data_IF_923698836558
#
_entry.id   IF_923698836558
#
_cell.length_a   1.000
_cell.length_b   1.000
_cell.length_c   1.000
_cell.angle_alpha   90.00
_cell.angle_beta   90.00
_cell.angle_gamma   90.00
#
_symmetry.space_group_name_H-M   'P 1'
#
loop_
_entity.id
_entity.type
_entity.pdbx_description
1 polymer ?
#
# COMPACT_ATOMS: atom_id res chain seq x y z
N UNK A 1 -3.48 15.11 -8.32
CA UNK A 1 -2.27 14.04 -8.19
C UNK A 1 -2.48 13.57 -6.55
N UNK A 2 -3.00 12.36 -7.06
CA UNK A 2 -3.41 11.84 -5.13
C UNK A 2 -2.08 11.76 -4.20
N UNK A 3 -3.03 12.05 -2.92
CA UNK A 3 -1.95 11.88 -2.46
C UNK A 3 -1.57 10.35 -1.80
N UNK A 4 -1.94 9.56 -2.19
CA UNK A 4 -1.56 7.99 -2.21
C UNK A 4 -0.93 7.46 -2.87
N UNK A 5 -0.90 8.20 -4.35
CA UNK A 5 0.04 8.01 -5.21
C UNK A 5 1.58 8.53 -4.98
N UNK A 6 1.39 9.87 -4.23
CA UNK A 6 2.55 10.16 -3.93
C UNK A 6 3.44 9.55 -3.34
N UNK A 7 2.81 9.04 -1.78
CA UNK A 7 3.07 8.20 -1.00
C UNK A 7 3.51 6.73 -2.06
N UNK A 8 3.20 6.38 -2.53
CA UNK A 8 3.92 4.71 -3.49
C UNK A 8 5.13 5.14 -4.06
N UNK A 9 5.23 6.58 -4.93
CA UNK A 9 6.06 7.02 -5.69
C UNK A 9 7.34 7.39 -4.30
N UNK A 10 7.53 8.30 -3.43
CA UNK A 10 7.92 8.51 -2.17
C UNK A 10 8.53 7.46 -1.97
N UNK A 11 8.16 6.42 -1.80
CA UNK A 11 8.66 5.01 -0.94
C UNK A 11 8.76 3.66 -1.95
N UNK A 12 8.78 3.64 -3.47
CA UNK A 12 9.08 2.85 -4.51
C UNK A 12 8.34 1.93 -4.54
N UNK A 13 7.00 2.04 -4.23
CA UNK A 13 6.14 1.09 -4.40
C UNK A 13 4.92 0.54 -5.28
N UNK A 14 5.14 1.77 -6.21
CA UNK A 14 4.34 2.39 -6.97
C UNK A 14 3.91 1.54 -8.14
N UNK A 15 5.12 0.11 -8.27
CA UNK A 15 5.59 -1.04 -9.01
C UNK A 15 4.32 -1.75 -8.72
N UNK A 16 4.36 -2.36 -7.66
CA UNK A 16 3.92 -3.36 -6.90
C UNK A 16 2.89 -3.34 -6.06
N UNK A 17 2.40 -2.19 -5.63
CA UNK A 17 1.59 -1.81 -4.56
C UNK A 17 0.48 -0.81 -5.61
N UNK A 18 -0.89 -1.04 -5.31
CA UNK A 18 -2.25 -0.16 -6.11
C UNK A 18 -2.86 0.25 -4.80
N UNK A 19 -3.20 1.79 -4.65
CA UNK A 19 -4.32 1.87 -3.71
C UNK A 19 -5.73 2.20 -4.50
N UNK A 20 -6.88 1.89 -3.71
CA UNK A 20 -7.75 1.59 -4.12
C UNK A 20 -8.89 2.45 -2.97
N UNK A 21 -9.67 3.51 -3.48
CA UNK A 21 -10.80 3.52 -2.19
C UNK A 21 -12.17 2.97 -2.38
N UNK A 22 -12.65 2.22 -1.37
CA UNK A 22 -13.92 1.34 -1.22
C UNK A 22 -14.67 1.50 -0.18
N UNK A 23 -16.08 2.72 -0.16
CA UNK A 23 -16.58 3.21 0.78
C UNK A 23 -16.37 3.45 1.57
N UNK A 24 -15.14 4.52 1.47
CA UNK A 24 -14.24 5.24 2.42
C UNK A 24 -13.21 4.74 3.21
N UNK A 25 -12.70 3.59 2.41
CA UNK A 25 -11.98 2.96 3.47
C UNK A 25 -10.37 2.87 2.63
N UNK A 26 -9.56 2.82 2.59
CA UNK A 26 -8.50 3.06 1.73
C UNK A 26 -7.35 1.14 1.57
N UNK A 27 -7.55 0.78 0.37
CA UNK A 27 -8.01 -0.70 0.06
C UNK A 27 -6.20 -0.19 -0.65
N UNK A 28 -5.07 -1.19 0.01
CA UNK A 28 -3.76 -1.42 -0.85
C UNK A 28 -3.60 -3.01 -1.10
N UNK A 29 -3.04 -3.12 -2.08
CA UNK A 29 -3.33 -4.54 -2.59
C UNK A 29 -2.05 -4.67 -3.63
N UNK A 30 -1.19 -5.29 -2.34
CA UNK A 30 0.26 -5.66 -2.78
C UNK A 30 0.63 -7.01 -3.77
N UNK A 31 1.11 -6.80 -5.20
CA UNK A 31 1.15 -7.66 -5.66
C UNK A 31 2.50 -8.88 -5.34
N UNK A 32 2.07 -10.17 -4.91
CA UNK A 32 2.91 -11.04 -4.52
C UNK A 32 4.33 -11.52 -4.95
N UNK A 33 4.03 -10.69 -6.21
CA UNK A 33 5.60 -11.49 -7.17
C UNK A 33 7.11 -10.79 -6.57
N UNK A 34 6.64 -9.75 -5.51
CA UNK A 34 7.82 -9.24 -4.49
C UNK A 34 7.79 -10.27 -3.32
N UNK A 35 9.39 -10.38 -2.89
CA UNK A 35 9.64 -11.23 -1.92
C UNK A 35 8.66 -10.72 -0.23
N UNK A 36 8.48 -11.40 0.85
CA UNK A 36 7.85 -11.59 2.05
C UNK A 36 8.77 -10.24 2.49
N UNK A 37 9.69 -10.01 2.97
CA UNK A 37 10.15 -8.71 2.91
C UNK A 37 9.83 -7.34 2.38
N UNK A 38 9.73 -7.15 1.20
CA UNK A 38 9.42 -5.91 1.11
C UNK A 38 7.38 -5.98 1.26
N UNK A 39 6.93 -7.08 0.96
CA UNK A 39 5.17 -7.25 1.55
C UNK A 39 5.31 -6.65 2.97
N UNK A 40 6.08 -7.47 3.81
CA UNK A 40 6.18 -6.38 4.91
C UNK A 40 6.32 -5.03 5.40
N UNK A 41 7.78 -5.06 4.66
CA UNK A 41 8.13 -3.77 4.31
C UNK A 41 6.65 -2.39 4.21
N UNK A 42 6.61 -2.95 2.72
CA UNK A 42 5.11 -1.86 2.33
C UNK A 42 4.04 -1.98 3.45
N UNK A 43 3.38 -3.37 4.19
CA UNK A 43 2.74 -3.36 5.03
C UNK A 43 3.43 -2.57 6.92
N UNK A 44 4.26 -2.37 6.71
CA UNK A 44 5.01 -1.69 7.91
C UNK A 44 4.44 0.04 7.44
N UNK A 45 4.55 0.29 6.02
CA UNK A 45 4.76 1.95 5.66
C UNK A 45 3.26 2.35 5.70
N UNK A 46 2.27 1.05 5.21
CA UNK A 46 0.73 1.94 4.99
C UNK A 46 0.15 1.53 6.38
N UNK A 47 0.50 1.08 7.04
CA UNK A 47 -0.04 0.78 8.41
C UNK A 47 0.57 1.82 9.73
N UNK A 48 1.93 2.44 9.21
CA UNK A 48 2.70 3.87 10.09
C UNK A 48 1.85 4.71 9.56
N UNK A 49 1.25 5.23 8.37
CA UNK A 49 0.77 6.55 8.01
C UNK A 49 -0.62 6.21 8.01
N UNK A 50 -1.44 5.08 7.54
CA UNK A 50 -2.89 5.13 7.79
C UNK A 50 -3.42 4.12 8.48
N UNK A 51 -3.01 3.86 9.61
CA UNK A 51 -3.03 2.98 10.86
C UNK A 51 -4.61 2.01 9.97
N UNK A 52 -5.80 1.86 11.32
CA UNK A 52 -6.42 0.92 11.07
C UNK A 52 -7.54 1.50 10.39
N UNK A 53 -7.37 3.04 9.16
CA UNK A 53 -8.00 3.07 8.22
C UNK A 53 -7.05 2.33 6.90
N UNK A 54 -6.43 1.87 6.52
CA UNK A 54 -5.97 1.19 5.67
C UNK A 54 -6.06 -0.66 5.75
N UNK A 55 -6.60 -1.13 4.73
CA UNK A 55 -6.54 -2.65 4.56
C UNK A 55 -5.72 -3.03 3.62
N UNK A 56 -4.37 -3.72 4.39
CA UNK A 56 -3.71 -4.23 2.99
C UNK A 56 -4.53 -5.53 2.53
N UNK A 57 -3.80 -6.20 1.68
CA UNK A 57 -4.08 -6.98 0.60
C UNK A 57 -2.82 -7.76 -0.03
N UNK A 58 -2.81 -8.74 0.10
CA UNK A 58 -1.79 -9.80 -0.91
C UNK A 58 -2.46 -10.48 -1.50
N UNK A 59 -2.00 -9.83 -2.83
CA UNK A 59 -2.96 -10.70 -4.59
C UNK A 59 -1.93 -11.15 -5.56
#
# INVERSE_FOLDING_TARGET
>A
MNSESNFLIVYGLQNFVSCATNEGRLIFTIRALQSDKMVRHAMDLINGRYGKAATVQVA
#
